data_IF_328723631930
#
_entry.id   IF_328723631930
#
_cell.length_a   1.000
_cell.length_b   1.000
_cell.length_c   1.000
_cell.angle_alpha   90.00
_cell.angle_beta   90.00
_cell.angle_gamma   90.00
#
_symmetry.space_group_name_H-M   'P 1'
#
loop_
_entity.id
_entity.type
_entity.pdbx_description
1 polymer ?
#
# COMPACT_ATOMS: atom_id res chain seq x y z
N UNK A 1 -1.96 -11.81 -22.31
CA UNK A 1 -3.67 -12.99 -22.57
C UNK A 1 -4.76 -12.30 -22.60
N UNK A 2 -5.79 -12.62 -22.71
CA UNK A 2 -7.07 -12.70 -21.96
C UNK A 2 -6.75 -13.12 -20.64
N UNK A 3 -6.75 -12.22 -19.31
CA UNK A 3 -6.82 -12.56 -18.04
C UNK A 3 -5.00 -11.91 -17.65
N UNK A 4 -5.06 -11.32 -18.30
CA UNK A 4 -3.25 -10.69 -18.35
C UNK A 4 -3.74 -9.01 -18.45
N UNK A 5 -2.98 -8.14 -17.28
CA UNK A 5 -3.12 -7.02 -17.07
C UNK A 5 -3.95 -6.38 -16.17
N UNK A 6 -4.24 -5.06 -15.75
CA UNK A 6 -4.83 -4.05 -14.79
C UNK A 6 -6.52 -4.51 -15.72
N UNK A 7 -7.31 -4.92 -14.56
CA UNK A 7 -8.60 -5.31 -14.88
C UNK A 7 -9.38 -4.84 -13.85
N UNK A 8 -10.53 -4.00 -14.34
CA UNK A 8 -11.73 -3.13 -13.50
C UNK A 8 -12.89 -4.06 -13.95
N UNK A 9 -13.38 -4.46 -12.78
CA UNK A 9 -14.78 -5.46 -12.93
C UNK A 9 -15.94 -4.04 -12.36
N UNK A 10 -16.76 -3.40 -13.61
CA UNK A 10 -17.74 -2.37 -13.12
C UNK A 10 -19.25 -2.96 -13.10
N UNK A 11 -19.68 -2.99 -11.77
CA UNK A 11 -20.91 -3.49 -11.50
C UNK A 11 -22.21 -2.83 -11.98
N UNK A 12 -23.19 -3.44 -12.99
CA UNK A 12 -24.12 -3.32 -13.49
C UNK A 12 -25.45 -3.54 -12.65
N UNK A 13 -26.39 -3.10 -13.17
CA UNK A 13 -27.40 -3.93 -12.73
C UNK A 13 -28.03 -4.92 -12.60
N UNK A 14 -28.73 -5.66 -11.67
CA UNK A 14 -28.19 -6.95 -10.89
C UNK A 14 -27.18 -7.55 -10.50
N UNK A 15 -26.63 -8.51 -10.27
CA UNK A 15 -25.36 -8.98 -9.84
C UNK A 15 -24.44 -9.40 -11.26
N UNK A 16 -24.44 -8.41 -12.14
CA UNK A 16 -23.89 -8.90 -13.57
C UNK A 16 -22.69 -8.06 -13.41
N UNK A 17 -21.42 -7.90 -13.57
CA UNK A 17 -19.88 -7.30 -13.76
C UNK A 17 -19.94 -7.26 -15.09
N UNK A 18 -19.29 -6.09 -15.49
CA UNK A 18 -18.62 -5.94 -16.77
C UNK A 18 -17.05 -5.83 -16.59
N UNK A 19 -16.57 -6.60 -17.33
CA UNK A 19 -15.13 -6.63 -17.12
C UNK A 19 -14.33 -6.04 -18.45
N UNK A 20 -13.33 -4.58 -17.58
CA UNK A 20 -12.91 -3.97 -18.22
C UNK A 20 -11.35 -4.30 -17.79
N UNK A 21 -10.44 -4.56 -19.13
CA UNK A 21 -9.08 -4.79 -19.44
C UNK A 21 -8.43 -3.42 -19.80
N UNK A 22 -7.97 -3.08 -18.95
CA UNK A 22 -7.20 -1.78 -19.20
C UNK A 22 -6.12 -1.74 -19.57
N UNK A 23 -5.10 -2.31 -19.59
CA UNK A 23 -4.10 -2.54 -20.23
C UNK A 23 -2.88 -3.54 -19.36
N UNK A 24 -1.67 -3.87 -19.63
CA UNK A 24 -0.81 -4.86 -19.53
C UNK A 24 0.66 -3.67 -18.88
N UNK A 25 0.57 -2.32 -19.08
CA UNK A 25 1.75 -1.44 -18.71
C UNK A 25 1.42 -1.71 -16.97
N UNK A 26 2.70 -1.70 -16.88
CA UNK A 26 2.96 -1.76 -15.25
C UNK A 26 2.42 -2.85 -14.49
N UNK A 27 2.04 -3.64 -15.13
CA UNK A 27 1.61 -4.91 -14.15
C UNK A 27 2.21 -5.65 -13.99
N UNK A 28 2.51 -5.44 -12.55
CA UNK A 28 3.14 -6.42 -11.39
C UNK A 28 2.48 -6.82 -9.99
N UNK A 29 3.00 -7.13 -8.90
CA UNK A 29 2.67 -7.33 -7.47
C UNK A 29 1.78 -6.21 -6.91
N UNK A 30 1.05 -5.90 -7.08
CA UNK A 30 0.06 -4.75 -6.53
C UNK A 30 -0.36 -3.48 -7.63
N UNK A 31 -1.00 -2.92 -6.67
CA UNK A 31 -1.86 -1.25 -7.28
C UNK A 31 -2.57 -0.56 -6.28
N UNK A 32 -2.89 0.18 -6.31
CA UNK A 32 -3.87 1.51 -6.08
C UNK A 32 -4.55 2.12 -6.86
N UNK A 33 -5.63 3.06 -5.91
CA UNK A 33 -6.46 3.89 -6.50
C UNK A 33 -6.44 5.15 -5.94
N UNK A 34 -6.44 5.71 -6.30
CA UNK A 34 -6.28 7.00 -5.98
C UNK A 34 -6.55 8.63 -7.10
N UNK A 35 -6.89 9.41 -6.82
CA UNK A 35 -6.58 10.91 -7.39
C UNK A 35 -5.24 11.66 -7.94
N UNK A 36 -4.50 11.12 -8.74
CA UNK A 36 -2.88 11.53 -8.93
C UNK A 36 -2.92 12.67 -9.62
N UNK A 37 -3.74 13.02 -10.46
CA UNK A 37 -3.55 14.22 -11.18
C UNK A 37 -4.76 15.81 -10.80
N UNK A 38 -5.07 15.30 -9.71
CA UNK A 38 -5.64 15.79 -8.65
C UNK A 38 -6.74 16.52 -9.61
N UNK A 39 -7.64 15.82 -10.64
CA UNK A 39 -9.00 16.27 -11.61
C UNK A 39 -9.91 16.30 -11.18
N UNK A 40 -10.23 14.58 -10.08
CA UNK A 40 -11.41 14.29 -9.18
C UNK A 40 -11.73 12.78 -9.81
N UNK A 41 -11.07 12.55 -10.43
CA UNK A 41 -11.16 11.13 -11.19
C UNK A 41 -10.13 10.45 -10.32
N UNK A 42 -11.00 8.79 -10.12
CA UNK A 42 -10.03 7.85 -9.73
C UNK A 42 -9.13 6.98 -10.48
N UNK A 43 -7.88 6.90 -10.89
CA UNK A 43 -6.71 6.84 -11.49
C UNK A 43 -6.10 5.18 -10.57
N UNK A 44 -5.98 4.75 -11.30
CA UNK A 44 -5.32 3.34 -11.35
C UNK A 44 -3.43 3.05 -11.06
N UNK A 45 -3.16 2.90 -9.73
CA UNK A 45 -1.78 2.85 -9.64
C UNK A 45 -0.91 1.39 -9.66
N UNK A 46 0.19 1.47 -10.38
CA UNK A 46 1.08 0.47 -10.32
C UNK A 46 2.16 0.28 -10.18
N UNK A 47 2.79 -0.64 -9.70
CA UNK A 47 4.19 0.17 -9.01
C UNK A 47 5.58 0.73 -10.20
N UNK A 48 4.73 0.59 -11.65
CA UNK A 48 5.64 1.40 -12.50
C UNK A 48 4.87 2.34 -13.46
N UNK A 49 4.20 2.71 -13.12
CA UNK A 49 3.34 4.13 -13.00
C UNK A 49 1.84 4.11 -13.26
N UNK A 50 1.63 4.84 -13.56
CA UNK A 50 -0.39 4.90 -13.50
C UNK A 50 -1.20 4.95 -14.56
N UNK A 51 -2.35 4.85 -14.67
CA UNK A 51 -3.56 4.90 -15.60
C UNK A 51 -4.12 6.05 -15.05
N UNK A 52 -4.70 6.91 -16.24
CA UNK A 52 -5.27 8.24 -16.09
C UNK A 52 -6.31 7.71 -16.42
N UNK A 53 -7.59 7.91 -15.58
CA UNK A 53 -8.93 7.81 -15.61
C UNK A 53 -9.60 8.91 -16.72
N UNK A 54 -10.54 8.37 -17.99
CA UNK A 54 -10.46 8.86 -19.13
C UNK A 54 -12.41 9.59 -18.15
N UNK A 55 -12.65 10.87 -19.06
CA UNK A 55 -13.87 11.37 -18.80
C UNK A 55 -14.92 10.12 -18.09
N UNK A 56 -15.01 9.34 -19.34
CA UNK A 56 -16.15 8.07 -19.40
C UNK A 56 -14.94 6.81 -19.19
N UNK A 57 -15.23 6.60 -17.91
CA UNK A 57 -14.07 5.25 -17.41
C UNK A 57 -14.50 3.85 -18.48
N UNK A 58 -15.79 3.33 -18.65
CA UNK A 58 -16.20 2.73 -18.82
C UNK A 58 -16.54 2.38 -20.79
N UNK A 59 -15.98 3.36 -21.19
CA UNK A 59 -16.03 3.76 -22.70
C UNK A 59 -14.93 4.14 -23.43
N UNK A 60 -14.01 5.28 -22.69
CA UNK A 60 -13.18 6.12 -23.38
C UNK A 60 -12.01 5.15 -22.91
N UNK A 61 -10.62 5.06 -23.36
CA UNK A 61 -9.14 4.61 -23.41
C UNK A 61 -8.72 5.07 -22.05
N UNK A 62 -7.83 4.46 -21.48
CA UNK A 62 -7.24 4.92 -20.28
C UNK A 62 -5.74 5.25 -20.75
N UNK A 63 -5.10 6.30 -20.48
CA UNK A 63 -3.86 6.47 -20.53
C UNK A 63 -3.03 6.22 -19.91
N UNK A 64 -1.83 5.35 -20.23
CA UNK A 64 -0.82 4.56 -19.38
C UNK A 64 0.75 6.04 -19.13
N UNK A 65 0.82 6.34 -17.95
CA UNK A 65 1.87 7.28 -17.47
C UNK A 65 3.40 6.66 -17.06
N UNK A 66 4.33 6.42 -17.07
CA UNK A 66 5.36 5.38 -16.51
C UNK A 66 6.12 6.69 -16.14
N UNK A 67 5.59 7.31 -15.29
CA UNK A 67 6.11 8.34 -14.48
C UNK A 67 7.14 7.70 -13.22
N UNK A 68 7.35 6.45 -13.17
CA UNK A 68 7.99 5.99 -11.85
C UNK A 68 8.04 4.59 -12.20
N UNK A 69 8.90 4.00 -11.48
CA UNK A 69 9.58 2.59 -11.54
C UNK A 69 9.78 2.15 -9.95
N UNK A 70 9.09 1.37 -9.50
CA UNK A 70 9.62 0.32 -7.99
C UNK A 70 10.27 -0.30 -8.48
N UNK A 71 11.17 -0.80 -7.54
CA UNK A 71 11.91 -2.38 -8.06
C UNK A 71 11.13 -3.53 -7.83
N UNK A 72 11.35 -4.01 -8.65
CA UNK A 72 10.32 -5.31 -9.39
C UNK A 72 11.03 -6.65 -8.35
N UNK A 73 12.57 -6.39 -8.08
CA UNK A 73 12.75 -7.81 -6.51
C UNK A 73 12.32 -7.53 -5.51
N UNK A 74 11.84 -6.41 -5.25
CA UNK A 74 10.84 -6.60 -3.35
C UNK A 74 9.41 -6.46 -3.81
N UNK A 75 8.78 -6.33 -5.09
CA UNK A 75 7.50 -6.42 -5.51
C UNK A 75 6.88 -5.97 -4.34
N UNK A 76 6.76 -4.37 -4.66
CA UNK A 76 5.98 -3.11 -4.18
C UNK A 76 4.87 -3.55 -4.24
N UNK A 77 3.49 -3.41 -3.51
CA UNK A 77 2.33 -3.12 -3.99
C UNK A 77 0.86 -3.20 -3.67
N UNK A 78 1.11 -4.56 -2.32
CA UNK A 78 0.19 -5.31 -1.56
C UNK A 78 -1.46 -4.08 -2.07
N UNK A 79 -0.75 -3.18 -1.13
CA UNK A 79 -1.83 -1.65 -1.59
C UNK A 79 -0.80 -0.95 -1.43
N UNK A 80 -1.45 -0.07 -2.55
CA UNK A 80 -0.94 1.30 -2.61
C UNK A 80 -1.59 2.57 -2.36
N UNK A 81 -1.97 3.02 -1.03
CA UNK A 81 -2.46 4.31 -0.87
C UNK A 81 -2.03 5.36 -1.77
N UNK A 82 -2.91 6.60 -1.78
CA UNK A 82 -2.99 7.87 -2.78
C UNK A 82 -3.08 8.61 -1.63
N UNK A 83 -2.44 9.34 -0.70
CA UNK A 83 -2.87 10.73 -0.37
C UNK A 83 -1.94 11.80 -0.38
N UNK A 84 -2.05 13.10 -0.18
CA UNK A 84 -1.28 14.38 0.31
C UNK A 84 -0.28 14.13 1.50
N UNK A 85 1.10 13.54 1.41
CA UNK A 85 1.84 12.88 2.82
C UNK A 85 2.26 14.40 3.21
N UNK A 86 2.85 15.23 2.42
CA UNK A 86 3.46 16.20 2.55
C UNK A 86 2.56 17.78 3.37
N UNK A 87 1.24 17.60 2.53
CA UNK A 87 0.52 18.66 2.81
C UNK A 87 0.71 19.63 1.75
N UNK A 88 1.30 19.86 0.36
CA UNK A 88 1.29 20.37 -0.55
C UNK A 88 0.54 20.38 -1.47
N UNK A 89 -0.48 20.04 -1.16
CA UNK A 89 -1.84 19.48 -2.33
C UNK A 89 -1.39 18.64 -3.42
N UNK A 90 -0.35 18.12 -3.63
CA UNK A 90 -0.35 17.05 -4.62
C UNK A 90 -0.48 15.33 -3.55
N UNK A 91 -1.46 14.70 -4.49
CA UNK A 91 -1.65 13.46 -4.06
C UNK A 91 -0.45 12.76 -4.05
N UNK A 92 0.70 11.83 -3.07
CA UNK A 92 1.43 10.79 -3.55
C UNK A 92 1.12 9.49 -3.39
N UNK A 93 2.53 8.54 -3.11
CA UNK A 93 2.19 7.79 -3.32
C UNK A 93 2.78 6.74 -2.44
N UNK A 94 1.64 6.00 -1.24
CA UNK A 94 2.64 5.07 -0.23
C UNK A 94 3.16 3.97 -1.03
N UNK A 95 3.59 2.85 -0.72
CA UNK A 95 4.57 1.65 -1.05
C UNK A 95 5.08 0.72 0.13
N UNK A 96 4.90 -0.28 0.35
CA UNK A 96 5.54 -1.36 1.05
C UNK A 96 5.88 -2.38 0.49
N UNK A 97 6.93 -3.18 0.85
CA UNK A 97 7.98 -4.33 -0.31
C UNK A 97 6.97 -5.92 0.51
N UNK A 98 6.60 -6.12 -0.24
CA UNK A 98 6.01 -7.85 -0.48
C UNK A 98 7.20 -8.61 0.23
N UNK A 99 7.97 -8.73 -0.86
CA UNK A 99 8.80 -9.39 -1.09
C UNK A 99 10.66 -9.31 -1.26
N UNK A 100 10.59 -7.97 -0.99
CA UNK A 100 12.01 -7.46 -0.63
C UNK A 100 11.48 -6.31 1.01
N UNK A 101 12.55 -6.07 1.43
CA UNK A 101 12.75 -5.03 2.61
C UNK A 101 12.24 -3.53 2.54
N UNK A 102 11.42 -2.96 3.22
CA UNK A 102 11.60 -1.33 2.82
C UNK A 102 10.01 -1.13 3.00
N UNK A 103 9.80 0.32 2.81
CA UNK A 103 8.69 0.95 2.71
C UNK A 103 8.73 2.60 2.78
N UNK A 104 8.28 2.91 1.84
CA UNK A 104 8.77 4.29 1.34
C UNK A 104 7.06 5.29 1.02
N UNK A 105 7.54 6.20 -0.05
CA UNK A 105 6.53 6.91 -0.43
C UNK A 105 7.43 7.88 -1.35
N UNK A 106 6.57 8.07 -2.67
CA UNK A 106 6.48 8.94 -4.00
C UNK A 106 5.94 9.94 -3.57
N UNK A 107 7.04 11.10 -3.09
CA UNK A 107 6.41 12.30 -3.26
C UNK A 107 6.62 12.93 -4.66
N UNK A 108 5.02 13.40 -5.05
CA UNK A 108 4.87 14.02 -5.99
C UNK A 108 5.05 15.52 -6.70
N UNK A 109 5.83 15.60 -7.23
CA UNK A 109 6.52 17.38 -7.75
C UNK A 109 6.14 17.62 -8.95
N UNK A 110 6.13 18.86 -8.89
CA UNK A 110 5.79 19.91 -9.97
C UNK A 110 6.64 20.73 -10.38
N UNK A 111 7.70 20.54 -11.54
CA UNK A 111 8.54 21.24 -12.30
C UNK A 111 8.01 22.73 -12.91
N UNK A 112 8.94 23.55 -12.88
CA UNK A 112 8.57 24.90 -13.39
C UNK A 112 7.67 25.23 -14.84
N UNK A 113 7.86 23.93 -15.12
CA UNK A 113 6.72 24.27 -17.00
C UNK A 113 5.55 23.25 -16.02
N UNK A 114 5.59 22.88 -15.18
CA UNK A 114 4.33 21.97 -14.74
C UNK A 114 4.72 20.66 -14.73
N UNK A 115 5.32 19.89 -15.37
CA UNK A 115 5.77 18.77 -15.72
C UNK A 115 5.97 17.94 -14.30
N UNK A 116 5.21 16.69 -14.07
CA UNK A 116 5.00 15.90 -12.89
C UNK A 116 6.46 15.05 -12.78
N UNK A 117 6.94 15.07 -11.68
CA UNK A 117 8.12 14.14 -11.14
C UNK A 117 7.49 13.74 -9.99
N UNK A 118 8.54 12.24 -10.08
CA UNK A 118 8.31 11.73 -8.38
C UNK A 118 9.43 11.49 -7.58
N UNK A 119 9.88 11.92 -6.39
CA UNK A 119 11.09 11.38 -5.54
C UNK A 119 10.82 10.31 -4.73
N UNK A 120 11.19 9.31 -4.68
CA UNK A 120 11.22 8.53 -3.73
C UNK A 120 11.92 8.90 -2.12
N UNK A 121 11.00 8.89 -1.42
CA UNK A 121 11.58 8.75 0.13
C UNK A 121 11.16 7.58 1.14
N UNK A 122 12.23 6.93 1.29
CA UNK A 122 12.57 5.82 2.27
C UNK A 122 11.71 5.31 3.70
N UNK A 123 11.22 5.18 4.21
CA UNK A 123 10.40 5.76 5.50
C UNK A 123 10.96 4.15 6.49
N UNK A 124 11.56 3.38 5.76
CA UNK A 124 11.78 1.88 6.99
C UNK A 124 12.52 1.01 5.60
N UNK A 125 13.55 0.47 6.57
CA UNK A 125 14.64 -0.39 5.86
C UNK A 125 14.31 -1.99 6.44
N UNK A 126 13.71 -2.06 7.88
CA UNK A 126 13.90 -3.10 8.77
C UNK A 126 13.25 -4.00 8.41
N UNK A 127 11.86 -3.67 7.92
CA UNK A 127 10.84 -4.40 7.53
C UNK A 127 10.87 -5.14 6.03
N UNK A 128 9.96 -6.00 6.30
CA UNK A 128 9.50 -6.92 5.28
C UNK A 128 8.43 -7.68 5.31
N UNK A 129 7.37 -8.03 3.78
CA UNK A 129 6.38 -9.26 4.01
C UNK A 129 5.13 -7.69 4.43
N UNK A 130 4.92 -6.43 4.07
CA UNK A 130 3.78 -5.43 4.09
C UNK A 130 2.97 -6.16 3.19
N UNK A 131 2.04 -7.07 3.75
CA UNK A 131 0.83 -7.14 2.75
C UNK A 131 -0.42 -7.05 3.72
N UNK A 132 -0.49 -5.44 4.09
CA UNK A 132 -1.62 -4.75 4.66
C UNK A 132 -1.34 -3.68 4.50
N UNK A 133 -1.77 -2.65 3.84
CA UNK A 133 -2.14 -1.19 4.64
C UNK A 133 -3.45 -0.59 4.37
N UNK A 134 -4.30 0.27 5.47
CA UNK A 134 -5.26 1.08 5.49
C UNK A 134 -4.60 2.61 5.85
N UNK A 135 -5.54 3.21 5.19
CA UNK A 135 -5.39 4.55 5.96
C UNK A 135 -6.71 4.74 7.11
N UNK A 136 -6.19 6.02 8.07
CA UNK A 136 -7.10 6.42 9.24
C UNK A 136 -6.55 7.64 9.85
N UNK A 137 -7.42 8.49 10.17
CA UNK A 137 -6.83 9.00 11.21
C UNK A 137 -6.92 8.83 12.80
N UNK A 138 -5.80 7.88 13.77
CA UNK A 138 -6.02 7.38 14.55
C UNK A 138 -5.56 8.90 15.63
N UNK A 139 -4.28 9.24 15.47
CA UNK A 139 -4.54 10.50 17.19
C UNK A 139 -5.86 11.66 16.45
N UNK A 140 -6.77 11.64 15.72
CA UNK A 140 -7.69 13.02 15.47
C UNK A 140 -7.10 14.31 15.17
N UNK A 141 -6.30 14.12 14.55
CA UNK A 141 -5.42 15.45 14.38
C UNK A 141 -6.02 15.59 12.95
N UNK A 142 -7.17 14.95 12.34
CA UNK A 142 -7.13 15.34 10.96
C UNK A 142 -6.50 15.17 9.60
N UNK A 143 -5.70 14.30 10.03
CA UNK A 143 -4.40 13.42 8.99
C UNK A 143 -4.63 12.11 8.88
N UNK A 144 -4.61 11.54 7.60
CA UNK A 144 -4.72 10.19 7.66
C UNK A 144 -2.99 9.71 7.84
N UNK A 145 -3.57 8.34 8.82
CA UNK A 145 -2.43 7.92 9.02
C UNK A 145 -2.11 6.72 8.57
N UNK A 146 -1.26 5.78 8.52
CA UNK A 146 -0.87 4.80 8.21
C UNK A 146 -0.60 3.18 8.79
N UNK A 147 -1.93 2.28 8.92
CA UNK A 147 -1.45 1.33 9.83
C UNK A 147 -1.49 0.17 8.55
N UNK A 148 0.13 -0.39 8.95
CA UNK A 148 0.55 -1.61 8.05
C UNK A 148 0.91 -2.81 8.84
N UNK A 149 0.94 -3.71 8.20
CA UNK A 149 0.94 -5.17 9.18
C UNK A 149 1.78 -6.10 7.91
N UNK A 150 2.68 -7.02 8.98
CA UNK A 150 3.43 -7.92 8.18
C UNK A 150 2.88 -9.44 8.05
N UNK A 151 2.99 -9.79 6.76
CA UNK A 151 2.60 -11.37 6.60
C UNK A 151 3.39 -12.39 7.54
N UNK A 152 2.80 -13.35 7.39
CA UNK A 152 3.66 -14.60 8.27
C UNK A 152 4.14 -15.19 6.71
N UNK A 153 5.14 -15.75 6.14
CA UNK A 153 5.80 -16.71 4.91
C UNK A 153 5.26 -16.48 3.90
N UNK A 154 5.03 -15.07 3.19
CA UNK A 154 4.56 -14.70 1.98
C UNK A 154 4.68 -16.38 0.70
N UNK A 155 6.06 -16.37 0.48
CA UNK A 155 6.17 -17.45 -0.04
C UNK A 155 6.45 -18.68 0.18
N UNK A 156 6.18 -18.98 1.39
CA UNK A 156 6.63 -20.36 2.67
C UNK A 156 7.64 -20.44 2.51
N UNK A 157 8.33 -19.17 2.84
CA UNK A 157 9.70 -19.05 3.54
C UNK A 157 10.50 -18.84 2.45
N UNK A 158 10.23 -18.70 1.25
CA UNK A 158 11.55 -18.09 0.48
C UNK A 158 11.66 -16.89 0.53
N UNK A 159 10.82 -15.88 0.53
CA UNK A 159 11.21 -14.59 0.83
C UNK A 159 11.85 -14.26 2.24
N UNK A 160 12.54 -12.84 2.19
CA UNK A 160 13.30 -12.33 3.65
C UNK A 160 12.38 -12.31 4.61
N UNK A 161 13.06 -12.46 5.86
CA UNK A 161 12.37 -12.06 6.75
C UNK A 161 10.77 -13.14 7.44
N UNK A 162 11.23 -14.08 6.61
CA UNK A 162 9.97 -14.75 6.85
C UNK A 162 9.77 -15.58 8.05
N UNK A 163 10.84 -16.01 8.69
CA UNK A 163 11.11 -16.12 10.21
C UNK A 163 11.17 -15.17 11.29
N UNK A 164 11.46 -14.05 10.86
CA UNK A 164 11.26 -12.36 11.61
C UNK A 164 10.31 -12.43 12.51
N UNK A 165 10.72 -11.66 13.40
CA UNK A 165 8.65 -11.21 14.18
C UNK A 165 8.06 -10.45 13.36
N UNK A 166 6.78 -11.11 13.70
CA UNK A 166 5.84 -10.54 13.17
C UNK A 166 5.10 -8.88 13.70
N UNK A 167 4.47 -8.23 13.10
CA UNK A 167 4.02 -7.12 13.79
C UNK A 167 3.21 -6.26 12.94
N UNK A 168 2.59 -5.28 13.69
CA UNK A 168 1.32 -4.62 12.66
C UNK A 168 1.84 -3.02 13.55
N UNK A 169 2.10 -2.01 12.68
CA UNK A 169 2.00 -0.38 13.16
C UNK A 169 1.51 0.44 12.68
N UNK A 170 1.65 1.25 13.50
CA UNK A 170 0.89 2.60 12.88
C UNK A 170 2.47 3.66 12.58
N UNK A 171 2.10 4.09 11.95
CA UNK A 171 2.84 5.14 11.23
C UNK A 171 1.99 6.42 11.69
N UNK A 172 2.67 7.15 12.07
CA UNK A 172 2.08 8.64 12.45
C UNK A 172 2.45 9.94 11.00
N UNK A 173 1.85 9.99 10.37
CA UNK A 173 1.78 11.17 9.19
C UNK A 173 2.22 12.62 9.74
N UNK A 174 2.74 13.24 9.04
CA UNK A 174 2.99 14.44 9.54
C UNK A 174 4.16 15.19 8.94
N UNK A 175 3.69 16.17 7.88
CA UNK A 175 4.65 17.43 7.30
C UNK A 175 5.52 16.00 6.29
N UNK A 176 5.47 14.97 6.09
CA UNK A 176 5.97 14.25 4.64
C UNK A 176 7.02 13.29 5.76
N UNK A 177 6.61 13.23 7.20
CA UNK A 177 7.57 12.63 7.93
C UNK A 177 6.50 11.48 8.26
N UNK A 178 7.20 10.18 8.85
CA UNK A 178 6.50 9.11 9.25
C UNK A 178 6.69 8.32 10.75
N UNK A 179 6.05 8.43 11.70
CA UNK A 179 6.60 8.26 13.04
C UNK A 179 6.08 6.90 13.68
N UNK A 180 6.62 5.89 13.90
CA UNK A 180 6.37 4.58 14.01
C UNK A 180 6.25 4.32 15.67
N UNK A 181 4.88 3.56 15.47
CA UNK A 181 4.24 3.45 16.56
C UNK A 181 3.94 2.01 16.33
N UNK A 182 4.14 1.25 17.95
CA UNK A 182 4.01 -0.96 17.46
C UNK A 182 2.33 -0.75 18.34
N UNK A 183 1.66 -0.89 17.02
CA UNK A 183 0.13 -1.74 17.85
C UNK A 183 0.49 -3.24 18.41
N UNK A 184 1.27 -4.34 17.86
CA UNK A 184 1.28 -5.52 17.79
C UNK A 184 2.70 -5.86 17.22
N UNK A 185 3.23 -6.71 18.24
CA UNK A 185 4.94 -7.43 18.02
C UNK A 185 5.14 -8.37 18.39
N UNK A 186 5.21 -9.73 17.73
CA UNK A 186 5.96 -10.84 18.37
C UNK A 186 6.65 -11.72 17.70
N UNK A 187 7.56 -12.46 18.59
CA UNK A 187 8.34 -13.57 17.50
C UNK A 187 7.90 -14.34 17.10
N UNK A 188 8.14 -15.32 16.16
CA UNK A 188 7.52 -16.57 15.78
C UNK A 188 7.86 -18.04 16.47
N UNK A 189 7.22 -18.37 17.22
CA UNK A 189 7.18 -19.68 17.72
C UNK A 189 8.19 -20.55 16.90
N UNK A 190 9.24 -21.38 17.96
CA UNK A 190 10.44 -21.84 17.43
C UNK A 190 9.82 -23.17 16.21
N UNK A 191 10.87 -22.85 15.13
CA UNK A 191 10.57 -24.29 14.03
C UNK A 191 12.03 -24.74 13.75
N UNK A 192 11.54 -26.47 14.28
CA UNK A 192 12.95 -27.32 14.25
C UNK A 192 13.34 -26.91 13.05
N UNK A 193 15.09 -26.57 13.15
CA UNK A 193 15.63 -26.73 12.00
C UNK A 193 16.58 -25.31 11.39
N UNK A 194 15.19 -24.30 12.15
CA UNK A 194 15.63 -22.85 11.59
C UNK A 194 15.80 -22.08 13.37
N UNK A 195 17.48 -21.32 13.02
CA UNK A 195 18.00 -20.67 13.97
C UNK A 195 16.66 -19.65 14.39
N UNK A 196 16.21 -19.61 15.57
CA UNK A 196 14.89 -18.89 15.87
C UNK A 196 15.67 -18.63 17.23
N UNK A 197 16.25 -17.45 17.59
CA UNK A 197 16.41 -17.28 19.02
C UNK A 197 15.60 -16.02 19.33
N UNK A 198 14.34 -16.36 20.08
CA UNK A 198 14.25 -15.12 21.04
C UNK A 198 13.41 -15.68 22.10
N UNK A 199 13.17 -15.23 23.32
CA UNK A 199 12.84 -15.93 24.81
C UNK A 199 10.83 -14.98 24.72
N UNK A 200 9.88 -15.63 25.53
CA UNK A 200 8.38 -15.38 25.53
C UNK A 200 8.43 -13.75 25.92
N UNK A 201 7.19 -12.69 25.84
CA UNK A 201 5.86 -14.02 25.22
C UNK A 201 5.43 -13.21 23.53
N UNK A 202 4.12 -14.95 23.91
CA UNK A 202 3.94 -15.05 22.43
C UNK A 202 2.83 -15.09 22.11
N UNK A 203 2.61 -13.19 21.53
CA UNK A 203 1.20 -13.34 20.95
C UNK A 203 1.05 -12.20 19.74
N UNK A 204 1.20 -12.53 18.53
CA UNK A 204 0.47 -11.40 17.31
C UNK A 204 -0.89 -11.55 17.14
N UNK A 205 -0.74 -10.24 17.76
CA UNK A 205 -2.40 -10.44 16.95
C UNK A 205 -2.33 -10.16 15.31
N UNK A 206 -3.19 -11.00 14.58
CA UNK A 206 -2.59 -10.56 12.94
C UNK A 206 -2.08 -11.19 12.41
N UNK A 207 -1.60 -12.03 11.38
CA UNK A 207 -0.29 -11.97 10.18
C UNK A 207 -1.55 -10.86 9.59
N UNK A 208 -0.54 -9.91 9.15
CA UNK A 208 -0.80 -8.39 8.34
C UNK A 208 -1.45 -8.63 7.10
N UNK A 209 -2.62 -9.59 7.07
CA UNK A 209 -2.99 -9.91 5.65
C UNK A 209 -4.64 -9.43 5.81
N UNK A 210 -5.14 -8.80 6.87
CA UNK A 210 -6.18 -7.99 6.82
C UNK A 210 -5.93 -7.07 7.99
N UNK A 211 -6.38 -6.28 7.81
CA UNK A 211 -6.45 -5.14 8.36
C UNK A 211 -7.83 -4.25 8.38
N UNK A 212 -8.58 -3.30 9.08
CA UNK A 212 -9.64 -2.70 8.93
C UNK A 212 -9.97 -1.55 9.87
N UNK A 213 -10.27 -0.23 9.70
CA UNK A 213 -9.93 1.03 10.49
C UNK A 213 -11.68 0.99 10.67
N UNK A 214 -12.64 0.92 12.17
CA UNK A 214 -13.94 1.76 12.33
C UNK A 214 -14.15 1.85 13.17
N UNK A 215 -14.69 2.84 13.58
CA UNK A 215 -15.19 3.12 15.21
C UNK A 215 -16.23 2.18 15.58
N UNK A 216 -15.93 1.11 16.35
CA UNK A 216 -16.62 -0.24 16.61
C UNK A 216 -17.37 0.33 17.80
N UNK A 217 -16.88 1.33 18.79
CA UNK A 217 -17.70 1.68 20.39
C UNK A 217 -18.80 2.89 19.87
N UNK A 218 -18.45 3.48 18.84
CA UNK A 218 -19.38 4.67 18.40
C UNK A 218 -18.63 6.29 19.19
N UNK A 219 -17.40 5.91 19.64
CA UNK A 219 -17.02 7.34 20.77
C UNK A 219 -16.11 8.34 19.76
N UNK A 220 -16.19 7.92 18.59
CA UNK A 220 -15.62 8.76 17.65
C UNK A 220 -13.94 8.88 17.49
N UNK A 221 -13.56 7.66 17.54
CA UNK A 221 -12.15 7.11 17.16
C UNK A 221 -11.86 6.55 16.59
N UNK A 222 -10.79 6.06 15.68
CA UNK A 222 -10.91 4.86 15.08
C UNK A 222 -10.05 3.56 15.53
N UNK A 223 -10.97 2.81 15.99
CA UNK A 223 -10.62 1.65 16.38
C UNK A 223 -9.71 0.64 14.94
N UNK A 224 -8.93 -0.27 15.01
CA UNK A 224 -8.08 -1.31 14.47
C UNK A 224 -8.53 -2.66 14.56
N UNK A 225 -9.07 -3.48 14.07
CA UNK A 225 -9.47 -4.59 13.98
C UNK A 225 -8.38 -5.83 13.00
#
# INVERSE_FOLDING_TARGET
KEGQGVTWLELLDEPKFAIHVIGTEGDHHGGGIGDINSDGRKDIITPHGWYEAPEHPAKDEWTFHADYHLDDKAEPGIRMPVIDVNGDGLNDIIYGYGHGYGMGWLEQTRGKDGARGFKDHQVEDSLSQLHTSILGDVNQDGNLDLIIGKRLRGHSGADPSSFDPLGVFWYEIEDGQFKRHILSYNHLPWYPGVETINPPPNYAIGAGMNLVCADVTEDGKVDIV
#
